data_IF_662790740797
#
_entry.id   IF_662790740797
#
_cell.length_a   1.000
_cell.length_b   1.000
_cell.length_c   1.000
_cell.angle_alpha   90.00
_cell.angle_beta   90.00
_cell.angle_gamma   90.00
#
_symmetry.space_group_name_H-M   'P 1'
#
loop_
_entity.id
_entity.type
_entity.pdbx_description
1 polymer ?
#
# COMPACT_ATOMS: atom_id res chain seq x y z
N UNK A 1 17.47 -5.48 1.47
CA UNK A 1 17.75 -4.05 1.35
C UNK A 1 16.77 -3.53 2.67
N UNK A 2 15.57 -3.58 2.94
CA UNK A 2 15.01 -3.38 3.48
C UNK A 2 14.31 -3.62 4.78
N UNK A 3 14.53 -4.85 4.95
CA UNK A 3 15.23 -5.61 6.24
C UNK A 3 16.35 -5.14 6.90
N UNK A 4 17.85 -4.67 6.66
CA UNK A 4 18.91 -4.03 6.96
C UNK A 4 18.27 -3.14 7.12
N UNK A 5 18.18 -2.03 6.19
CA UNK A 5 17.66 -0.76 7.07
C UNK A 5 16.81 -0.82 8.22
N UNK A 6 15.89 -2.13 8.27
CA UNK A 6 15.02 -2.17 9.51
C UNK A 6 16.00 -1.97 10.75
N UNK A 7 16.47 -3.36 10.70
CA UNK A 7 17.42 -3.37 11.50
C UNK A 7 18.63 -2.85 11.98
N UNK A 8 19.36 -1.79 11.26
CA UNK A 8 19.64 -0.38 11.64
C UNK A 8 18.95 0.04 12.58
N UNK A 9 17.06 1.15 12.20
CA UNK A 9 16.63 1.77 12.36
C UNK A 9 16.27 0.73 14.15
N UNK A 10 16.20 -0.45 13.83
CA UNK A 10 16.25 -0.89 15.26
C UNK A 10 16.90 -0.97 16.33
N UNK A 11 18.38 -0.61 16.16
CA UNK A 11 19.67 -0.57 16.97
C UNK A 11 19.75 0.60 17.48
N UNK A 12 18.88 1.62 16.82
CA UNK A 12 18.86 3.01 17.50
C UNK A 12 17.36 3.59 18.39
N UNK A 13 16.77 1.93 18.44
CA UNK A 13 15.57 2.11 19.05
C UNK A 13 14.11 2.97 18.42
N UNK A 14 14.37 2.57 16.91
CA UNK A 14 13.70 3.43 16.17
C UNK A 14 12.56 2.21 15.46
N UNK A 15 11.39 2.20 15.55
CA UNK A 15 10.41 1.33 14.78
C UNK A 15 9.22 2.47 13.81
N UNK A 16 8.99 1.42 13.14
CA UNK A 16 7.83 1.90 12.06
C UNK A 16 6.44 2.19 12.45
N UNK A 17 5.88 3.29 12.21
CA UNK A 17 4.68 3.50 12.57
C UNK A 17 3.64 2.68 11.57
N UNK A 18 2.42 1.92 12.43
CA UNK A 18 1.90 1.88 11.51
C UNK A 18 0.89 2.20 10.02
N UNK A 19 1.01 1.59 8.97
CA UNK A 19 0.71 1.88 8.00
C UNK A 19 -0.51 2.33 6.95
N UNK A 20 -1.78 1.71 8.12
CA UNK A 20 -2.94 1.76 7.80
C UNK A 20 -3.45 3.11 8.29
N UNK A 21 -4.45 3.73 8.04
CA UNK A 21 -5.54 4.76 8.14
C UNK A 21 -6.19 4.34 9.13
N UNK A 22 -6.70 5.89 9.96
CA UNK A 22 -7.81 5.46 11.28
C UNK A 22 -9.08 4.07 11.15
N UNK A 23 -9.57 3.81 9.80
CA UNK A 23 -10.39 2.96 9.61
C UNK A 23 -9.64 1.45 9.55
N UNK A 24 -8.29 0.90 9.16
CA UNK A 24 -7.63 0.19 9.45
C UNK A 24 -7.42 -0.04 8.07
N UNK A 25 -7.54 0.60 7.01
CA UNK A 25 -7.29 0.65 5.47
C UNK A 25 -5.90 0.63 5.14
N UNK A 26 -5.70 -0.22 4.30
CA UNK A 26 -4.16 -0.01 3.56
C UNK A 26 -3.81 0.97 2.78
N UNK A 27 -2.75 1.51 3.45
CA UNK A 27 -2.23 2.84 2.39
C UNK A 27 -1.22 2.78 1.20
N UNK A 28 -0.42 1.96 2.21
CA UNK A 28 0.95 1.39 1.29
C UNK A 28 0.35 0.15 0.81
N UNK A 29 0.51 -0.57 -0.47
CA UNK A 29 -0.38 -1.58 -1.08
C UNK A 29 1.15 -2.67 -1.64
N UNK A 30 2.11 -3.31 -1.39
CA UNK A 30 2.90 -3.95 -1.77
C UNK A 30 2.91 -5.08 -2.97
N UNK A 31 1.44 -4.85 -3.96
CA UNK A 31 1.46 -5.61 -4.89
C UNK A 31 0.47 -4.64 -6.05
N UNK A 32 0.47 -5.22 -6.84
CA UNK A 32 -0.99 -4.81 -8.29
C UNK A 32 -2.28 -4.78 -7.74
N UNK A 33 -2.72 -3.73 -7.94
CA UNK A 33 -4.48 -3.45 -7.43
C UNK A 33 -5.11 -5.19 -7.45
N UNK A 34 -5.25 -5.42 -8.31
CA UNK A 34 -5.61 -6.99 -8.85
C UNK A 34 -5.28 -7.99 -7.83
N UNK A 35 -3.80 -7.81 -7.50
CA UNK A 35 -4.25 -9.10 -6.22
C UNK A 35 -4.48 -8.50 -4.62
N UNK A 36 -3.98 -7.26 -4.72
CA UNK A 36 -4.29 -6.85 -3.49
C UNK A 36 -5.92 -7.11 -3.22
N UNK A 37 -6.77 -6.75 -4.36
CA UNK A 37 -8.04 -6.83 -4.08
C UNK A 37 -8.45 -8.30 -4.41
N UNK A 38 -7.96 -9.13 -4.69
CA UNK A 38 -7.84 -10.91 -5.09
C UNK A 38 -7.44 -11.57 -3.56
N UNK A 39 -7.21 -10.70 -2.52
CA UNK A 39 -7.17 -11.17 -0.89
C UNK A 39 -5.40 -11.59 -0.74
N UNK A 40 -5.14 -11.39 0.38
CA UNK A 40 -4.09 -11.28 0.95
C UNK A 40 -3.30 -12.67 1.38
N UNK A 41 -3.41 -13.49 0.93
CA UNK A 41 -3.41 -14.91 1.15
C UNK A 41 -2.04 -15.29 1.35
N UNK A 42 -0.88 -14.69 0.37
CA UNK A 42 0.57 -14.50 0.53
C UNK A 42 1.04 -13.71 1.17
N UNK A 43 0.76 -12.61 2.14
CA UNK A 43 1.40 -11.35 2.12
C UNK A 43 1.43 -11.18 3.65
N UNK A 44 0.66 -12.00 4.41
CA UNK A 44 0.17 -12.48 6.38
C UNK A 44 1.40 -12.10 6.96
N UNK A 45 2.45 -13.12 6.21
CA UNK A 45 3.49 -13.06 7.06
C UNK A 45 4.49 -12.31 6.55
N UNK A 46 4.19 -11.15 6.08
CA UNK A 46 4.95 -9.74 5.69
C UNK A 46 4.89 -8.26 6.32
N UNK A 47 3.43 -8.67 6.21
CA UNK A 47 2.02 -7.79 6.82
C UNK A 47 1.94 -7.37 8.08
N UNK A 48 2.77 -6.59 8.68
CA UNK A 48 2.07 -6.49 10.41
C UNK A 48 0.86 -5.95 10.81
N UNK A 49 0.47 -5.06 9.59
CA UNK A 49 -0.79 -3.94 9.75
C UNK A 49 -1.67 -5.03 9.76
N UNK A 50 -2.71 -5.40 10.20
CA UNK A 50 -4.26 -5.85 10.01
C UNK A 50 -5.00 -5.88 8.47
N UNK A 51 -5.39 -6.77 7.83
CA UNK A 51 -5.56 -6.46 6.39
C UNK A 51 -7.11 -6.82 6.58
N UNK A 52 -7.84 -5.34 5.50
CA UNK A 52 -8.99 -5.69 5.31
C UNK A 52 -8.84 -6.48 3.37
N UNK A 53 -9.63 -6.92 3.39
CA UNK A 53 -9.76 -7.86 2.39
C UNK A 53 -11.11 -6.44 0.96
N UNK A 54 -10.71 -6.70 -0.23
CA UNK A 54 -11.24 -6.23 -1.10
C UNK A 54 -11.44 -4.55 -1.02
N UNK A 55 -12.15 -3.84 -2.08
CA UNK A 55 -12.38 -2.60 -1.96
C UNK A 55 -12.25 -1.92 -0.70
N UNK A 56 -12.77 -2.21 0.12
CA UNK A 56 -12.99 -2.01 1.45
C UNK A 56 -11.90 -1.88 2.61
N UNK A 57 -10.61 -2.82 1.59
CA UNK A 57 -9.43 -2.69 2.52
C UNK A 57 -8.62 -1.41 1.81
N UNK A 58 -8.64 -0.73 0.65
CA UNK A 58 -8.04 0.10 0.32
C UNK A 58 -8.53 1.49 0.98
N UNK A 59 -7.76 2.46 1.25
CA UNK A 59 -7.98 3.54 2.15
C UNK A 59 -7.95 5.01 0.94
N UNK A 60 -9.07 5.58 1.31
CA UNK A 60 -9.44 6.66 -0.03
C UNK A 60 -7.94 7.77 0.00
N UNK A 61 -7.12 7.87 0.94
CA UNK A 61 -5.86 8.46 1.27
C UNK A 61 -4.54 7.50 1.27
N UNK A 62 -4.87 6.46 -0.24
CA UNK A 62 -4.06 5.87 -0.46
C UNK A 62 -2.65 6.40 -1.03
N UNK A 63 -1.23 6.13 -0.57
CA UNK A 63 0.10 6.44 -0.97
C UNK A 63 0.46 5.55 -2.55
N UNK A 64 0.51 4.64 -2.43
CA UNK A 64 0.87 3.58 -3.34
C UNK A 64 0.80 2.55 -3.42
N UNK A 65 0.29 1.98 -4.90
CA UNK A 65 0.89 0.21 -5.11
C UNK A 65 2.03 -0.15 -5.75
N UNK A 66 2.33 -1.31 -5.60
CA UNK A 66 3.70 -1.52 -6.47
C UNK A 66 3.20 -2.40 -7.51
N UNK A 67 4.06 -3.00 -8.61
CA UNK A 67 4.05 -3.63 -10.13
C UNK A 67 3.05 -2.60 -10.85
N UNK A 68 2.83 -1.37 -10.67
CA UNK A 68 2.16 -0.98 -11.90
C UNK A 68 3.16 -1.28 -13.35
N UNK A 69 2.52 -1.18 -14.07
CA UNK A 69 3.11 -1.07 -15.50
C UNK A 69 3.59 0.51 -15.67
N UNK A 70 4.73 1.14 -16.84
CA UNK A 70 4.28 2.23 -16.85
C UNK A 70 2.86 3.01 -17.37
N UNK A 71 2.21 2.20 -18.66
CA UNK A 71 0.81 2.49 -18.84
C UNK A 71 0.02 2.79 -18.02
N UNK A 72 0.07 1.98 -16.32
CA UNK A 72 -1.10 1.71 -15.68
C UNK A 72 -0.64 3.54 -14.78
N UNK A 73 0.76 3.70 -14.71
CA UNK A 73 1.13 4.59 -13.75
C UNK A 73 0.60 6.20 -14.62
N UNK A 74 0.73 5.91 -16.32
CA UNK A 74 0.03 7.42 -16.27
C UNK A 74 -1.49 7.39 -16.82
N UNK A 75 -2.14 5.89 -16.13
CA UNK A 75 -3.80 6.39 -16.40
C UNK A 75 -4.00 6.82 -15.28
N UNK A 76 -3.20 6.24 -13.66
CA UNK A 76 -3.68 6.76 -12.34
C UNK A 76 -3.05 7.91 -12.33
N UNK A 77 -2.45 8.53 -12.83
CA UNK A 77 -1.98 9.81 -12.73
C UNK A 77 -3.02 11.00 -13.59
N UNK A 78 -3.07 10.54 -14.80
CA UNK A 78 -4.60 10.96 -15.58
C UNK A 78 -5.64 10.70 -15.31
N UNK A 79 -6.53 10.11 -14.65
CA UNK A 79 -7.19 9.16 -13.33
C UNK A 79 -7.62 10.06 -12.38
N UNK A 80 -6.50 10.49 -11.72
CA UNK A 80 -6.64 11.06 -10.63
C UNK A 80 -6.18 12.60 -10.06
N UNK A 81 -5.61 12.63 -11.48
CA UNK A 81 -5.25 14.34 -11.06
C UNK A 81 -5.55 15.29 -12.26
N UNK A 82 -5.80 14.65 -13.41
CA UNK A 82 -6.15 15.15 -14.69
C UNK A 82 -7.50 15.51 -15.47
N UNK A 83 -8.51 14.22 -15.33
CA UNK A 83 -9.79 14.56 -15.51
C UNK A 83 -10.11 15.18 -13.83
N UNK A 84 -10.88 16.69 -14.49
CA UNK A 84 -11.75 17.31 -13.45
C UNK A 84 -13.12 17.19 -14.23
N UNK A 85 -13.84 16.61 -12.97
CA UNK A 85 -15.72 16.64 -13.78
C UNK A 85 -15.95 18.02 -12.97
N UNK A 86 -16.17 18.46 -13.95
CA UNK A 86 -17.17 20.28 -13.81
C UNK A 86 -18.51 19.83 -13.37
#
# INVERSE_FOLDING_TARGET
EDLGIGRCLANMGIFPHPTINEKGQQRFNGYHPNKTLGGWKHQKQWIHDPLITGFDGIARDLISFHHLSPTEMKLFDVLLYRITVN
#
